data_IF_136015770992
#
_entry.id   IF_136015770992
#
_cell.length_a   1.000
_cell.length_b   1.000
_cell.length_c   1.000
_cell.angle_alpha   90.00
_cell.angle_beta   90.00
_cell.angle_gamma   90.00
#
_symmetry.space_group_name_H-M   'P 1'
#
loop_
_entity.id
_entity.type
_entity.pdbx_description
1 polymer ?
#
# COMPACT_ATOMS: atom_id res chain seq x y z
N UNK A 1 12.61 32.71 0.83
CA UNK A 1 12.06 32.41 -0.12
C UNK A 1 11.47 31.53 -0.02
N UNK A 2 11.79 31.63 -0.08
CA UNK A 2 10.48 31.36 -0.12
C UNK A 2 10.54 30.43 -0.31
N UNK A 3 10.54 30.36 -0.14
CA UNK A 3 9.96 29.20 -0.25
C UNK A 3 9.81 28.67 -0.31
N UNK A 4 9.18 28.42 -0.56
CA UNK A 4 8.80 28.24 -1.05
C UNK A 4 8.58 26.79 -0.26
N UNK A 5 7.78 26.51 -0.44
CA UNK A 5 7.04 26.08 -0.40
C UNK A 5 7.14 25.35 -1.17
N UNK A 6 7.18 24.79 -0.80
CA UNK A 6 6.45 24.60 -1.90
C UNK A 6 6.39 23.81 -2.08
N UNK A 7 6.60 23.29 -1.62
CA UNK A 7 6.63 23.31 -2.73
C UNK A 7 6.38 21.83 -2.69
N UNK A 8 5.48 22.09 -2.88
CA UNK A 8 4.90 20.93 -3.40
C UNK A 8 5.16 19.41 -3.03
N UNK A 9 5.08 19.02 -2.14
CA UNK A 9 5.29 17.56 -1.91
C UNK A 9 3.55 16.84 -1.87
N UNK A 10 4.21 16.27 -3.04
CA UNK A 10 2.63 14.93 -3.28
C UNK A 10 2.82 13.57 -2.72
N UNK A 11 2.46 13.39 -1.88
CA UNK A 11 2.14 11.86 -1.40
C UNK A 11 1.08 11.32 -1.55
N UNK A 12 1.70 10.34 -2.46
CA UNK A 12 0.68 9.10 -2.85
C UNK A 12 0.37 7.57 -1.61
N UNK A 13 -0.32 7.70 -1.14
CA UNK A 13 -0.78 6.69 -0.24
C UNK A 13 -0.96 5.29 -1.27
N UNK A 14 0.36 4.65 -0.54
CA UNK A 14 -0.19 2.81 -1.01
C UNK A 14 -0.27 1.80 0.32
N UNK A 15 -0.80 0.73 -0.58
CA UNK A 15 -1.23 -0.36 0.23
C UNK A 15 -0.30 -1.50 -0.17
N UNK A 16 0.45 -2.48 0.85
CA UNK A 16 1.19 -3.48 0.88
C UNK A 16 0.15 -4.90 1.21
N UNK A 17 -0.20 -6.08 0.36
CA UNK A 17 -1.00 -6.70 0.69
C UNK A 17 0.39 -8.12 1.10
N UNK A 18 -0.03 -9.10 1.67
CA UNK A 18 0.92 -9.85 1.75
C UNK A 18 0.19 -11.42 2.54
N UNK A 19 0.84 -12.17 1.27
CA UNK A 19 -0.07 -13.79 1.50
C UNK A 19 0.19 -14.19 2.92
N UNK A 20 -0.55 -15.15 3.59
CA UNK A 20 -0.29 -15.88 4.72
C UNK A 20 0.49 -17.16 4.09
N UNK A 21 0.31 -17.95 3.12
CA UNK A 21 0.61 -19.08 2.71
C UNK A 21 1.80 -18.85 2.08
N UNK A 22 2.65 -17.57 0.86
CA UNK A 22 3.63 -18.05 0.92
C UNK A 22 4.59 -16.69 0.82
N UNK A 23 3.88 -16.17 1.52
CA UNK A 23 4.72 -14.52 1.85
C UNK A 23 4.94 -13.91 0.93
N UNK A 24 4.30 -13.98 -0.55
CA UNK A 24 4.12 -12.98 -1.43
C UNK A 24 3.59 -11.51 -0.91
N UNK A 25 4.56 -10.72 -1.67
CA UNK A 25 4.44 -8.75 -0.99
C UNK A 25 3.64 -8.29 -2.26
N UNK A 26 2.57 -7.59 -2.31
CA UNK A 26 2.32 -7.08 -3.24
C UNK A 26 2.09 -5.15 -2.87
N UNK A 27 2.87 -4.32 -3.54
CA UNK A 27 2.57 -3.09 -3.53
C UNK A 27 1.37 -2.44 -4.47
N UNK A 28 0.27 -1.83 -4.01
CA UNK A 28 -0.79 -1.01 -5.05
C UNK A 28 -1.17 -0.14 -4.08
N UNK A 29 -1.73 0.97 -5.35
CA UNK A 29 -2.28 2.12 -4.60
C UNK A 29 -3.45 2.14 -3.67
N UNK A 30 -3.26 2.81 -2.42
CA UNK A 30 -4.24 2.92 -2.03
C UNK A 30 -5.65 3.38 -2.29
N UNK A 31 -6.52 2.43 -1.23
CA UNK A 31 -8.05 2.52 -2.69
C UNK A 31 -9.24 2.85 -0.91
N UNK A 32 -10.12 3.54 -1.06
CA UNK A 32 -10.49 3.85 -0.24
C UNK A 32 -11.21 2.80 0.43
N UNK A 33 -11.81 2.46 1.91
CA UNK A 33 -11.78 1.12 2.22
C UNK A 33 -10.83 0.41 2.65
N UNK A 34 -9.76 0.56 2.73
CA UNK A 34 -8.19 0.30 2.56
C UNK A 34 -7.82 0.00 4.42
N UNK A 35 -8.25 -0.87 4.90
CA UNK A 35 -7.15 -0.73 6.21
C UNK A 35 -6.02 -2.31 6.90
N UNK A 36 -5.63 -2.32 7.87
CA UNK A 36 -4.43 -3.07 8.26
C UNK A 36 -5.37 -4.18 8.45
N UNK A 37 -4.70 -5.49 8.06
CA UNK A 37 -5.43 -6.82 8.28
C UNK A 37 -6.32 -7.02 7.27
N UNK A 38 -6.88 -6.20 6.55
CA UNK A 38 -8.74 -6.15 5.52
C UNK A 38 -8.09 -7.45 4.66
N UNK A 39 -9.08 -8.86 4.81
CA UNK A 39 -8.93 -9.61 3.83
C UNK A 39 -8.96 -8.74 2.16
N UNK A 40 -7.78 -9.31 1.66
CA UNK A 40 -8.17 -8.52 -0.01
C UNK A 40 -8.38 -10.25 -0.93
N UNK A 41 -7.68 -10.39 -2.05
CA UNK A 41 -8.08 -10.89 -2.90
C UNK A 41 -7.06 -12.06 -2.85
N UNK A 42 -7.62 -13.72 -3.49
CA UNK A 42 -6.61 -14.92 -3.07
C UNK A 42 -5.22 -14.28 -3.86
N UNK A 43 -4.37 -14.65 -3.61
CA UNK A 43 -2.92 -14.42 -3.68
C UNK A 43 -2.44 -15.45 -5.49
N UNK A 44 -2.46 -14.84 -6.50
CA UNK A 44 -2.02 -15.62 -7.84
C UNK A 44 -1.17 -16.27 -7.65
N UNK A 45 -0.49 -16.36 -6.82
CA UNK A 45 0.89 -17.53 -6.85
C UNK A 45 -0.01 -18.82 -6.28
N UNK A 46 -0.27 -18.65 -4.80
CA UNK A 46 -0.30 -19.98 -4.27
C UNK A 46 -1.78 -19.80 -3.51
N UNK A 47 -2.68 -18.90 -4.48
CA UNK A 47 -4.27 -19.51 -4.31
C UNK A 47 -4.56 -19.09 -2.24
N UNK A 48 -3.24 -18.40 -1.67
CA UNK A 48 -4.07 -18.55 -0.36
C UNK A 48 -4.78 -17.28 -0.22
N UNK A 49 -4.65 -16.59 1.29
CA UNK A 49 -5.68 -15.33 1.53
C UNK A 49 -4.47 -14.52 1.61
N UNK A 50 -4.62 -12.97 1.01
CA UNK A 50 -3.86 -12.11 1.15
C UNK A 50 -4.46 -11.34 2.15
N UNK A 51 -3.87 -10.12 2.71
CA UNK A 51 -4.51 -9.65 3.60
C UNK A 51 -3.37 -8.04 3.64
N UNK A 52 -4.09 -6.86 3.82
CA UNK A 52 -3.10 -5.42 4.11
C UNK A 52 -2.57 -5.83 5.43
N UNK A 53 -1.22 -5.85 5.03
CA UNK A 53 -0.07 -6.18 5.84
C UNK A 53 0.14 -4.54 6.41
N UNK A 54 0.24 -3.39 5.40
CA UNK A 54 0.59 -2.27 5.64
C UNK A 54 0.07 -1.33 5.11
N UNK A 55 -0.14 0.21 5.44
CA UNK A 55 -0.66 1.26 4.89
C UNK A 55 0.63 2.89 4.97
N UNK A 56 1.00 3.20 3.88
CA UNK A 56 2.10 4.00 4.07
C UNK A 56 1.68 5.18 3.05
N UNK A 57 2.32 6.39 2.97
CA UNK A 57 2.55 7.74 2.23
C UNK A 57 3.75 7.49 1.77
N UNK A 58 3.93 7.76 0.18
CA UNK A 58 5.35 7.16 -0.24
C UNK A 58 5.16 9.50 -0.75
N UNK A 59 6.57 10.44 -0.52
CA UNK A 59 6.40 11.31 -1.03
C UNK A 59 7.45 11.44 -1.93
N UNK A 60 7.14 12.35 -3.19
CA UNK A 60 7.50 12.18 -4.28
C UNK A 60 7.37 13.86 -4.27
N UNK A 61 8.81 14.37 -4.76
CA UNK A 61 8.76 15.69 -5.66
C UNK A 61 9.19 16.06 -6.85
#
# INVERSE_FOLDING_TARGET
MKFKRKKEEIVTPYTVEQCYSCNTISKRKFKEGDYVFKKTDACASCKGQMSIAKIFGEVST
#
